data_IF_092614170209
#
_entry.id   IF_092614170209
#
_cell.length_a   1.000
_cell.length_b   1.000
_cell.length_c   1.000
_cell.angle_alpha   90.00
_cell.angle_beta   90.00
_cell.angle_gamma   90.00
#
_symmetry.space_group_name_H-M   'P 1'
#
loop_
_entity.id
_entity.type
_entity.pdbx_description
1 polymer ?
#
# COMPACT_ATOMS: atom_id res chain seq x y z
N UNK A 1 1.14 20.50 -12.72
CA UNK A 1 0.46 21.20 -11.05
C UNK A 1 -1.02 20.22 -10.94
N UNK A 2 -1.80 20.35 -9.99
CA UNK A 2 -3.18 19.47 -9.45
C UNK A 2 -4.31 20.09 -10.33
N UNK A 3 -5.17 19.94 -11.11
CA UNK A 3 -6.16 20.76 -11.87
C UNK A 3 -6.45 21.31 -10.65
N UNK A 4 -6.93 22.92 -11.10
CA UNK A 4 -7.86 23.91 -10.15
C UNK A 4 -9.31 23.79 -9.44
N UNK A 5 -9.85 23.84 -8.62
CA UNK A 5 -11.06 23.22 -8.34
C UNK A 5 -11.27 21.60 -7.52
N UNK A 6 -10.18 21.23 -7.63
CA UNK A 6 -10.44 19.32 -7.00
C UNK A 6 -9.82 19.54 -5.94
N UNK A 7 -9.73 18.82 -5.61
CA UNK A 7 -9.13 18.22 -3.83
C UNK A 7 -8.19 17.28 -4.95
N UNK A 8 -7.21 16.67 -3.64
CA UNK A 8 -6.50 15.78 -4.16
C UNK A 8 -6.71 14.47 -2.32
N UNK A 9 -7.41 14.33 -2.27
CA UNK A 9 -8.08 13.33 -1.21
C UNK A 9 -7.21 12.12 -0.60
N UNK A 10 -6.82 11.25 -1.57
CA UNK A 10 -5.77 10.29 -1.60
C UNK A 10 -4.69 10.11 -2.29
N UNK A 11 -3.83 9.63 -2.40
CA UNK A 11 -2.51 8.82 -3.47
C UNK A 11 -2.51 7.44 -3.14
N UNK A 12 -3.20 6.61 -4.16
CA UNK A 12 -2.92 5.22 -4.18
C UNK A 12 -1.67 4.82 -4.91
N UNK A 13 -0.56 4.11 -4.33
CA UNK A 13 0.81 3.96 -4.96
C UNK A 13 1.19 2.45 -5.02
N UNK A 14 0.95 1.56 -6.04
CA UNK A 14 1.24 0.00 -6.35
C UNK A 14 2.76 -0.28 -5.84
N UNK A 15 3.08 -1.12 -4.61
CA UNK A 15 4.25 -1.18 -4.70
C UNK A 15 4.43 -3.02 -4.68
N UNK A 16 3.41 -3.84 -5.01
CA UNK A 16 3.10 -5.40 -5.80
C UNK A 16 2.97 -5.26 -7.31
N UNK A 17 3.30 -5.97 -8.01
CA UNK A 17 2.65 -6.27 -9.34
C UNK A 17 2.41 -7.67 -9.81
N UNK A 18 1.10 -8.07 -10.76
CA UNK A 18 0.84 -8.98 -10.50
C UNK A 18 0.90 -10.04 -9.70
N UNK A 19 1.40 -11.09 -10.09
CA UNK A 19 1.61 -12.28 -9.28
C UNK A 19 3.33 -12.00 -8.07
N UNK A 20 3.60 -11.21 -8.20
CA UNK A 20 5.20 -10.24 -7.61
C UNK A 20 4.48 -9.70 -6.65
N UNK A 21 4.58 -9.90 -5.49
CA UNK A 21 4.30 -9.51 -3.77
C UNK A 21 5.57 -8.39 -3.66
N UNK A 22 5.16 -7.55 -2.74
CA UNK A 22 6.17 -6.52 -2.74
C UNK A 22 7.25 -6.74 -2.39
N UNK A 23 8.35 -6.03 -2.15
CA UNK A 23 10.27 -6.40 -1.97
C UNK A 23 9.71 -5.95 -0.45
N UNK A 24 10.84 -7.21 0.15
CA UNK A 24 11.98 -6.30 1.21
C UNK A 24 12.54 -5.53 1.57
N UNK A 25 12.89 -4.88 0.47
CA UNK A 25 14.81 -4.10 0.42
C UNK A 25 14.21 -2.73 0.26
N UNK A 26 14.43 -3.06 1.88
CA UNK A 26 14.46 -1.07 2.05
C UNK A 26 14.80 -0.16 1.37
N UNK A 27 15.87 -0.36 0.43
CA UNK A 27 16.04 0.73 -0.39
C UNK A 27 15.15 0.82 -1.57
N UNK A 28 14.46 0.29 -1.47
CA UNK A 28 13.02 0.57 -2.27
C UNK A 28 12.46 1.18 -2.18
N UNK A 29 12.28 1.44 -0.95
CA UNK A 29 11.28 2.63 0.06
C UNK A 29 11.84 3.35 0.05
N UNK A 30 13.13 3.90 0.02
CA UNK A 30 13.95 4.75 0.40
C UNK A 30 13.71 6.15 -0.14
N UNK A 31 13.47 6.72 -1.37
CA UNK A 31 12.94 7.20 -1.95
C UNK A 31 11.74 8.52 -1.68
N UNK A 32 10.75 7.07 -0.77
CA UNK A 32 9.52 8.03 -0.22
C UNK A 32 9.60 9.20 0.67
N UNK A 33 10.92 9.14 1.16
CA UNK A 33 11.40 10.46 1.98
C UNK A 33 11.19 12.13 1.37
N UNK A 34 11.44 12.00 -0.05
CA UNK A 34 11.59 12.86 -0.83
C UNK A 34 10.16 13.50 -1.24
N UNK A 35 9.07 12.64 -1.01
CA UNK A 35 8.06 12.44 -1.62
C UNK A 35 6.98 13.37 -1.07
N UNK A 36 6.92 14.84 -1.15
CA UNK A 36 5.96 15.53 -0.87
C UNK A 36 4.25 15.37 -0.92
N UNK A 37 3.39 15.36 0.23
CA UNK A 37 2.08 15.56 -0.05
C UNK A 37 1.92 16.42 0.73
N UNK A 38 0.68 17.49 0.92
CA UNK A 38 -0.05 17.92 1.38
C UNK A 38 -0.74 17.27 3.01
N UNK A 39 -0.58 17.82 4.04
CA UNK A 39 -0.60 16.86 5.76
C UNK A 39 -2.17 15.91 5.27
N UNK A 40 -3.01 16.75 4.45
CA UNK A 40 -4.81 16.22 4.57
C UNK A 40 -4.25 14.76 3.31
N UNK A 41 -3.87 15.00 2.78
CA UNK A 41 -3.17 13.62 1.46
C UNK A 41 -3.11 12.82 2.14
N UNK A 42 -4.10 11.41 2.27
CA UNK A 42 -4.14 10.06 2.55
C UNK A 42 -2.89 9.67 1.53
N UNK A 43 -2.23 8.47 2.00
CA UNK A 43 -1.62 7.85 1.40
C UNK A 43 -1.80 5.93 1.60
N UNK A 44 -1.86 5.43 0.61
CA UNK A 44 -2.32 4.36 0.25
C UNK A 44 -1.64 3.58 0.01
N UNK A 45 -1.02 2.38 0.57
CA UNK A 45 -0.19 1.69 0.22
C UNK A 45 -0.78 0.16 -0.70
N UNK A 46 -0.88 -0.52 -1.46
CA UNK A 46 -0.64 -0.81 -2.07
C UNK A 46 0.07 -2.12 -2.43
N UNK A 47 -0.32 -2.82 -1.07
CA UNK A 47 0.95 -3.95 -1.09
C UNK A 47 0.37 -5.12 -0.36
N UNK A 48 -1.60 -5.55 -0.39
CA UNK A 48 -1.44 -6.54 0.06
C UNK A 48 -1.53 -7.83 -1.42
N UNK A 49 -1.17 -8.95 -1.32
CA UNK A 49 -0.74 -9.51 -1.87
C UNK A 49 -1.00 -10.80 -1.02
N UNK A 50 -1.50 -12.42 -2.05
CA UNK A 50 -2.09 -13.73 -1.26
C UNK A 50 -0.77 -14.21 -1.40
N UNK A 51 0.28 -14.47 -2.01
CA UNK A 51 0.99 -15.21 -1.96
C UNK A 51 2.42 -14.66 -1.09
N UNK A 52 2.10 -13.99 0.14
CA UNK A 52 2.82 -13.56 1.23
C UNK A 52 2.36 -13.29 2.25
N UNK A 53 3.22 -13.61 3.65
CA UNK A 53 2.54 -13.75 4.67
C UNK A 53 1.84 -12.01 5.71
N UNK A 54 1.05 -12.04 6.42
CA UNK A 54 0.21 -10.85 6.90
C UNK A 54 1.84 -10.06 7.60
N UNK A 55 3.11 -10.88 8.69
CA UNK A 55 3.95 -10.42 9.19
C UNK A 55 4.74 -9.74 8.39
N UNK A 56 4.90 -10.04 7.18
CA UNK A 56 6.04 -9.45 6.12
C UNK A 56 4.90 -8.13 5.26
N UNK A 57 3.91 -8.16 5.01
CA UNK A 57 3.13 -7.09 4.63
C UNK A 57 2.73 -6.13 5.96
N UNK A 58 3.20 -6.50 7.20
CA UNK A 58 3.05 -5.59 7.94
C UNK A 58 4.77 -4.62 7.87
N UNK A 59 5.08 -5.73 8.61
CA UNK A 59 6.97 -5.14 7.89
C UNK A 59 6.99 -3.82 6.95
N UNK A 60 6.40 -4.57 5.57
CA UNK A 60 6.36 -3.86 4.42
C UNK A 60 5.74 -2.29 4.55
N UNK A 61 4.38 -2.35 5.33
CA UNK A 61 3.45 -0.73 5.91
C UNK A 61 4.37 -0.34 7.14
N UNK A 62 5.10 -1.15 7.99
CA UNK A 62 5.71 -0.07 8.71
C UNK A 62 7.41 0.49 8.53
N UNK A 63 7.13 0.22 7.22
CA UNK A 63 9.02 0.69 6.11
C UNK A 63 8.71 1.86 5.36
N UNK A 64 7.25 1.79 4.76
CA UNK A 64 6.47 2.99 4.30
C UNK A 64 6.24 3.80 5.05
N UNK A 65 5.94 3.67 5.98
CA UNK A 65 5.49 4.45 7.24
C UNK A 65 6.32 5.14 7.41
N UNK A 66 7.31 4.59 7.91
CA UNK A 66 8.96 5.01 8.28
C UNK A 66 8.99 6.24 7.53
N UNK A 67 9.83 5.34 5.93
CA UNK A 67 10.46 6.49 4.96
C UNK A 67 9.59 7.59 4.74
N UNK A 68 7.53 7.46 4.71
CA UNK A 68 6.88 8.83 4.44
C UNK A 68 6.68 9.34 5.82
N UNK A 69 6.71 9.22 6.83
CA UNK A 69 6.96 9.59 8.47
C UNK A 69 5.55 9.94 8.21
N UNK A 70 4.69 9.10 7.86
CA UNK A 70 3.22 9.31 8.33
C UNK A 70 2.46 7.82 8.16
N UNK A 71 1.60 7.49 8.91
CA UNK A 71 0.75 6.37 8.75
C UNK A 71 0.00 6.35 7.54
N UNK A 72 -0.05 5.46 6.52
CA UNK A 72 -0.39 4.84 5.55
C UNK A 72 -1.68 3.88 5.38
N UNK A 73 -3.26 4.13 4.99
CA UNK A 73 -3.87 3.00 5.12
C UNK A 73 -3.30 2.01 3.76
N UNK A 74 -4.10 0.88 3.63
CA UNK A 74 -3.36 -0.14 2.71
C UNK A 74 -4.24 -1.02 1.97
N UNK A 75 -4.35 -1.53 0.62
CA UNK A 75 -4.92 -1.95 -0.22
C UNK A 75 -4.27 -3.03 -1.36
N UNK A 76 -4.95 -3.42 -2.33
CA UNK A 76 -4.36 -4.41 -3.08
C UNK A 76 -3.91 -3.34 -3.75
N UNK A 77 -2.43 -3.93 -4.58
CA UNK A 77 -1.14 -3.23 -5.15
C UNK A 77 -2.50 -2.65 -6.48
N UNK A 78 -3.31 -3.49 -7.24
CA UNK A 78 -3.95 -3.15 -8.23
C UNK A 78 -5.56 -3.76 -8.53
N UNK A 79 -6.47 -3.08 -9.54
CA UNK A 79 -7.65 -3.93 -9.29
C UNK A 79 -8.04 -5.63 -8.89
N UNK A 80 -8.90 -6.49 -8.23
CA UNK A 80 -8.71 -7.86 -8.25
C UNK A 80 -9.20 -8.33 -9.71
N UNK A 81 -9.76 -7.50 -10.64
CA UNK A 81 -10.51 -8.20 -12.07
C UNK A 81 -9.40 -9.16 -12.73
N UNK A 82 -8.17 -10.06 -12.09
CA UNK A 82 -7.44 -10.71 -12.72
C UNK A 82 -7.32 -12.04 -11.62
N UNK A 83 -7.91 -11.73 -10.21
CA UNK A 83 -8.14 -12.87 -9.68
C UNK A 83 -9.21 -13.67 -9.00
N UNK A 84 -9.36 -15.03 -9.02
CA UNK A 84 -10.38 -15.87 -8.84
C UNK A 84 -10.99 -15.38 -7.18
N UNK A 85 -12.50 -15.12 -7.39
CA UNK A 85 -13.36 -14.86 -6.17
C UNK A 85 -12.67 -15.41 -4.65
N UNK A 86 -12.01 -16.49 -4.72
CA UNK A 86 -11.60 -16.70 -3.29
C UNK A 86 -10.10 -16.00 -3.23
N UNK A 87 -9.35 -15.71 -4.18
CA UNK A 87 -8.44 -14.61 -3.63
C UNK A 87 -8.71 -13.72 -3.32
N UNK A 88 -9.99 -13.32 -4.41
CA UNK A 88 -10.19 -11.67 -3.76
C UNK A 88 -10.87 -11.44 -2.57
N UNK A 89 -11.41 -12.37 -2.32
CA UNK A 89 -11.98 -12.76 -0.83
C UNK A 89 -10.59 -12.63 0.03
N UNK A 90 -9.85 -13.64 0.62
CA UNK A 90 -8.39 -13.73 1.16
C UNK A 90 -7.62 -12.10 1.21
N UNK A 91 -7.61 -11.71 -0.72
CA UNK A 91 -6.87 -10.22 -0.40
C UNK A 91 -7.81 -9.38 0.91
N UNK A 92 -8.54 -9.01 0.86
CA UNK A 92 -9.78 -8.63 1.17
C UNK A 92 -9.76 -8.19 3.16
N UNK A 93 -9.26 -10.28 3.41
CA UNK A 93 -8.95 -10.57 4.54
C UNK A 93 -7.60 -10.48 5.15
N UNK A 94 -6.76 -10.28 4.08
CA UNK A 94 -5.51 -9.60 4.91
C UNK A 94 -5.28 -8.39 4.80
N UNK A 95 -6.02 -7.56 3.63
CA UNK A 95 -5.76 -6.09 3.94
C UNK A 95 -5.99 -5.21 4.97
N UNK A 96 -7.77 -6.39 5.84
CA UNK A 96 -7.97 -6.26 7.04
C UNK A 96 -7.26 -6.28 8.42
N UNK A 97 -6.60 -7.60 8.19
CA UNK A 97 -5.58 -7.99 8.98
C UNK A 97 -4.10 -7.00 9.48
N UNK A 98 -3.76 -6.87 8.18
CA UNK A 98 -2.36 -6.08 8.09
C UNK A 98 -2.90 -4.61 8.42
N UNK A 99 -3.84 -3.40 8.59
CA UNK A 99 -5.01 -2.41 8.81
C UNK A 99 -4.90 -2.41 10.23
N UNK A 100 -4.98 -3.17 10.68
CA UNK A 100 -5.39 -3.30 12.22
C UNK A 100 -4.09 -3.89 12.95
N UNK A 101 -3.11 -4.31 12.42
CA UNK A 101 -1.89 -4.61 13.24
C UNK A 101 -1.43 -3.52 14.06
N UNK A 102 -0.68 -3.70 15.58
CA UNK A 102 -0.61 -2.98 16.21
C UNK A 102 1.35 -2.59 15.59
#
# INVERSE_FOLDING_TARGET
EWPAGRVLDYLHAPFAHGDRAPTMDPDYYRPLRDLWLPEHVRFIAGIIHEATTISRLVQVRDQIEHELKRPVDVAASCGLGRRSRQDARLNLEIARAVALAD
#
